data_IF_668994186172
#
_entry.id   IF_668994186172
#
_cell.length_a   1.000
_cell.length_b   1.000
_cell.length_c   1.000
_cell.angle_alpha   90.00
_cell.angle_beta   90.00
_cell.angle_gamma   90.00
#
_symmetry.space_group_name_H-M   'P 1'
#
loop_
_entity.id
_entity.type
_entity.pdbx_description
1 polymer ?
#
# COMPACT_ATOMS: atom_id res chain seq x y z
N UNK A 1 13.62 18.91 6.42
CA UNK A 1 13.77 19.17 5.03
C UNK A 1 12.53 19.71 4.83
N UNK A 2 13.12 20.99 3.95
CA UNK A 2 11.40 21.75 2.93
C UNK A 2 11.94 21.70 1.34
N UNK A 3 10.69 20.96 0.55
CA UNK A 3 10.89 20.72 -0.37
C UNK A 3 9.47 21.04 -0.92
N UNK A 4 9.73 22.22 -2.52
CA UNK A 4 8.43 22.47 -3.36
C UNK A 4 8.19 21.31 -4.16
N UNK A 5 7.02 21.01 -4.56
CA UNK A 5 7.04 19.80 -5.32
C UNK A 5 5.59 20.75 -6.50
N UNK A 6 5.67 20.37 -7.70
CA UNK A 6 4.30 21.39 -8.59
C UNK A 6 3.25 19.75 -8.92
N UNK A 7 2.32 19.93 -9.02
CA UNK A 7 0.68 19.22 -8.90
C UNK A 7 0.31 19.44 -9.70
N UNK A 8 -0.48 18.31 -10.57
CA UNK A 8 -1.80 18.47 -11.08
C UNK A 8 -2.75 18.78 -9.98
N UNK A 9 -3.38 20.01 -10.73
CA UNK A 9 -4.45 20.76 -9.83
C UNK A 9 -5.70 19.51 -9.60
N UNK A 10 -6.09 18.94 -10.72
CA UNK A 10 -7.23 17.51 -10.99
C UNK A 10 -7.05 16.59 -10.42
N UNK A 11 -5.55 16.10 -10.14
CA UNK A 11 -5.07 15.20 -9.29
C UNK A 11 -5.56 15.38 -7.79
N UNK A 12 -4.97 16.49 -7.65
CA UNK A 12 -4.48 17.31 -6.24
C UNK A 12 -6.69 17.18 -5.59
N UNK A 13 -7.62 17.64 -6.61
CA UNK A 13 -9.00 18.01 -6.19
C UNK A 13 -9.51 16.97 -5.53
N UNK A 14 -9.34 15.76 -6.65
CA UNK A 14 -9.45 14.37 -6.24
C UNK A 14 -9.23 13.76 -5.34
N UNK A 15 -8.03 13.98 -4.65
CA UNK A 15 -7.42 13.82 -3.25
C UNK A 15 -8.25 14.30 -2.40
N UNK A 16 -8.11 15.94 -2.39
CA UNK A 16 -9.16 16.62 -1.49
C UNK A 16 -10.78 15.81 -1.11
N UNK A 17 -11.21 15.74 -2.54
CA UNK A 17 -12.81 15.04 -2.85
C UNK A 17 -12.73 13.43 -1.89
N UNK A 18 -11.71 12.84 -1.64
CA UNK A 18 -11.81 11.59 -0.88
C UNK A 18 -11.22 11.54 0.67
N UNK A 19 -10.26 12.34 0.82
CA UNK A 19 -9.23 12.74 2.12
C UNK A 19 -10.44 13.35 2.95
N UNK A 20 -10.17 13.13 4.46
CA UNK A 20 -10.52 13.69 5.40
C UNK A 20 -10.26 15.02 5.77
N UNK A 21 -11.37 16.29 5.68
CA UNK A 21 -10.95 17.48 6.23
C UNK A 21 -9.91 17.92 7.04
N UNK A 22 -9.45 17.04 7.92
CA UNK A 22 -8.84 17.27 9.28
C UNK A 22 -7.36 17.26 8.70
N UNK A 23 -7.38 16.72 7.28
CA UNK A 23 -6.08 15.84 6.93
C UNK A 23 -5.16 17.12 6.49
N UNK A 24 -3.81 17.76 7.13
CA UNK A 24 -2.89 18.39 6.62
C UNK A 24 -2.12 17.99 5.37
N UNK A 25 -1.86 19.50 4.25
CA UNK A 25 -0.85 19.06 3.02
C UNK A 25 0.61 18.04 3.46
N UNK A 26 0.93 18.12 4.40
CA UNK A 26 2.37 17.41 4.74
C UNK A 26 1.99 16.41 4.81
N UNK A 27 1.20 16.17 6.06
CA UNK A 27 0.91 14.06 6.30
C UNK A 27 0.02 13.84 4.51
N UNK A 28 -0.78 14.07 3.94
CA UNK A 28 -0.87 13.69 2.64
C UNK A 28 0.26 13.32 1.71
N UNK A 29 1.14 13.95 1.62
CA UNK A 29 2.54 13.92 1.02
C UNK A 29 3.47 12.90 1.78
N UNK A 30 3.34 12.78 2.66
CA UNK A 30 3.85 11.72 3.37
C UNK A 30 3.53 10.68 3.48
N UNK A 31 1.81 10.35 3.39
CA UNK A 31 0.81 8.96 2.91
C UNK A 31 1.05 8.50 1.44
N UNK A 32 1.27 9.72 0.59
CA UNK A 32 1.23 9.49 -1.13
C UNK A 32 2.63 8.98 -1.15
N UNK A 33 4.06 9.24 -0.17
CA UNK A 33 5.37 8.60 -0.34
C UNK A 33 5.59 6.84 0.38
N UNK A 34 4.70 6.96 1.70
CA UNK A 34 4.75 5.72 2.28
C UNK A 34 3.63 4.75 1.23
N UNK A 35 2.68 5.26 0.52
CA UNK A 35 1.87 4.21 -0.08
C UNK A 35 2.68 3.72 -1.06
N UNK A 36 3.59 4.80 -2.31
CA UNK A 36 4.48 4.29 -2.98
C UNK A 36 5.66 3.47 -2.69
N UNK A 37 6.63 3.62 -2.04
CA UNK A 37 7.20 2.42 -1.36
C UNK A 37 6.44 1.19 -1.20
N UNK A 38 5.15 1.31 -0.61
CA UNK A 38 4.62 -0.09 0.17
C UNK A 38 4.35 -0.63 -1.81
N UNK A 39 4.25 -0.34 -2.44
CA UNK A 39 3.36 -0.90 -4.13
C UNK A 39 4.80 -0.95 -4.52
N UNK A 40 6.01 -0.18 -4.42
CA UNK A 40 7.18 -0.49 -5.03
C UNK A 40 7.39 -2.06 -4.98
N UNK A 41 7.61 -2.41 -3.19
CA UNK A 41 8.06 -3.07 -2.68
C UNK A 41 7.11 -4.17 -3.02
N UNK A 42 5.76 -4.38 -2.66
CA UNK A 42 4.83 -5.22 -3.71
C UNK A 42 5.14 -6.06 -5.14
N UNK A 43 5.01 -4.63 -5.44
CA UNK A 43 5.67 -5.38 -7.13
C UNK A 43 7.27 -6.05 -7.33
N UNK A 44 7.69 -5.49 -6.56
CA UNK A 44 9.69 -6.47 -6.64
C UNK A 44 9.08 -7.53 -5.58
N UNK A 45 8.08 -7.98 -4.74
CA UNK A 45 7.97 -8.86 -4.07
C UNK A 45 7.37 -10.04 -5.51
N UNK A 46 6.47 -9.66 -6.74
CA UNK A 46 5.63 -10.41 -6.50
C UNK A 46 6.39 -10.38 -8.08
N UNK A 47 7.24 -9.87 -8.61
CA UNK A 47 8.05 -10.01 -9.45
C UNK A 47 9.84 -10.80 -9.30
N UNK A 48 9.92 -11.01 -7.46
CA UNK A 48 10.28 -12.29 -7.57
C UNK A 48 9.61 -13.92 -7.39
N UNK A 49 8.74 -13.88 -8.00
CA UNK A 49 8.20 -14.52 -9.14
C UNK A 49 7.04 -15.35 -7.52
N UNK A 50 6.94 -15.15 -6.61
CA UNK A 50 6.02 -15.93 -5.65
C UNK A 50 6.70 -17.61 -5.85
N UNK A 51 7.85 -17.61 -5.97
CA UNK A 51 7.90 -18.55 -6.48
C UNK A 51 8.80 -20.10 -5.69
N UNK A 52 7.75 -20.47 -5.47
CA UNK A 52 7.86 -21.96 -4.62
C UNK A 52 6.73 -22.51 -5.07
N UNK A 53 7.03 -23.23 -6.82
CA UNK A 53 6.17 -23.62 -7.24
C UNK A 53 5.91 -25.19 -6.50
N UNK A 54 6.96 -25.61 -5.87
CA UNK A 54 7.39 -26.58 -5.04
C UNK A 54 6.98 -26.42 -3.45
N UNK A 55 6.36 -25.44 -2.92
CA UNK A 55 6.22 -25.29 -2.41
C UNK A 55 5.29 -26.07 -1.32
N UNK A 56 5.67 -26.59 -0.46
CA UNK A 56 4.57 -27.28 0.44
C UNK A 56 3.25 -27.39 0.69
N UNK A 57 2.02 -27.27 0.46
CA UNK A 57 0.86 -26.53 0.63
C UNK A 57 0.93 -26.95 2.79
N UNK A 58 -0.20 -25.46 3.20
CA UNK A 58 0.25 -25.26 4.74
C UNK A 58 -0.85 -25.85 4.95
N UNK A 59 -0.89 -27.27 5.78
CA UNK A 59 -2.23 -27.63 6.29
C UNK A 59 -3.19 -26.89 7.16
N UNK A 60 -4.17 -26.81 6.42
CA UNK A 60 -5.13 -26.05 7.26
C UNK A 60 -5.62 -26.41 8.26
N UNK A 61 -5.19 -26.05 9.52
CA UNK A 61 -6.03 -26.28 11.20
C UNK A 61 -7.53 -26.31 10.85
N UNK A 62 -7.72 -27.49 10.65
CA UNK A 62 -9.38 -27.87 10.83
C UNK A 62 -9.63 -27.32 12.20
N UNK A 63 -10.42 -26.49 13.22
CA UNK A 63 -10.77 -26.75 14.03
C UNK A 63 -11.47 -27.94 13.99
N UNK A 64 -10.59 -28.90 15.54
CA UNK A 64 -11.20 -30.28 15.62
C UNK A 64 -12.82 -30.38 16.15
N UNK A 65 -13.66 -30.71 15.71
CA UNK A 65 -14.95 -31.32 15.92
C UNK A 65 -14.28 -31.78 17.47
N UNK A 66 -14.52 -31.08 18.54
CA UNK A 66 -14.41 -31.52 20.08
C UNK A 66 -15.87 -32.63 20.15
N UNK A 67 -15.50 -33.78 20.34
CA UNK A 67 -16.30 -34.81 20.78
C UNK A 67 -15.83 -35.29 21.86
#
# INVERSE_FOLDING_TARGET
>A
MRTTVTIDDALYQRVLDLADPSIDKADLFREALQVFVRVQVAKRLAALGGKNPQMKDIPRRKVGNDK
#
